data_IF_215424608750
#
_entry.id   IF_215424608750
#
_cell.length_a   1.000
_cell.length_b   1.000
_cell.length_c   1.000
_cell.angle_alpha   90.00
_cell.angle_beta   90.00
_cell.angle_gamma   90.00
#
_symmetry.space_group_name_H-M   'P 1'
#
loop_
_entity.id
_entity.type
_entity.pdbx_description
1 polymer ?
#
# COMPACT_ATOMS: atom_id res chain seq x y z
N UNK A 1 -16.75 4.01 -3.25
CA UNK A 1 -16.14 2.75 -3.49
C UNK A 1 -16.52 2.31 -4.81
N UNK A 2 -17.12 3.32 -5.69
CA UNK A 2 -17.56 2.63 -7.17
C UNK A 2 -16.96 4.02 -8.53
N UNK A 3 -15.82 4.58 -7.34
CA UNK A 3 -14.78 5.69 -8.21
C UNK A 3 -13.68 5.28 -8.86
N UNK A 4 -13.36 5.29 -9.74
CA UNK A 4 -12.30 4.48 -10.69
C UNK A 4 -10.70 4.63 -9.85
N UNK A 5 -10.62 5.89 -8.92
CA UNK A 5 -9.93 6.23 -8.22
C UNK A 5 -9.68 4.70 -7.43
N UNK A 6 -10.91 4.46 -6.86
CA UNK A 6 -10.50 3.72 -5.69
C UNK A 6 -9.46 2.28 -6.41
N UNK A 7 -9.46 1.50 -7.60
CA UNK A 7 -9.30 0.57 -7.86
C UNK A 7 -7.07 0.85 -7.91
N UNK A 8 -7.19 1.85 -8.23
CA UNK A 8 -5.40 2.43 -8.73
C UNK A 8 -5.12 2.50 -7.59
N UNK A 9 -5.83 3.73 -6.47
CA UNK A 9 -4.99 4.19 -5.74
C UNK A 9 -5.40 2.35 -4.43
N UNK A 10 -5.72 1.17 -4.64
CA UNK A 10 -5.65 0.28 -3.89
C UNK A 10 -4.57 -0.79 -4.58
N UNK A 11 -4.22 -0.45 -5.88
CA UNK A 11 -3.21 -0.94 -7.05
C UNK A 11 -1.66 -0.78 -6.58
N UNK A 12 -1.67 0.65 -6.19
CA UNK A 12 -0.43 1.32 -5.11
C UNK A 12 0.12 0.45 -4.43
N UNK A 13 -1.24 0.09 -3.56
CA UNK A 13 -1.10 -0.56 -1.68
C UNK A 13 -0.37 -2.17 -2.11
N UNK A 14 -0.99 -2.62 -2.64
CA UNK A 14 -0.64 -3.95 -3.46
C UNK A 14 0.71 -4.22 -3.86
N UNK A 15 0.80 -3.26 -5.04
CA UNK A 15 1.74 -3.01 -5.67
C UNK A 15 3.16 -2.68 -4.98
N UNK A 16 3.63 -2.35 -3.50
CA UNK A 16 4.00 -2.32 -2.47
C UNK A 16 4.36 -3.54 -1.66
N UNK A 17 3.54 -4.41 -1.47
CA UNK A 17 3.56 -5.73 -0.75
C UNK A 17 3.73 -7.14 -2.17
N UNK A 18 3.56 -6.64 -3.25
CA UNK A 18 3.78 -7.47 -4.70
C UNK A 18 5.07 -7.18 -4.98
N UNK A 19 5.99 -6.18 -4.33
CA UNK A 19 7.00 -5.63 -4.64
C UNK A 19 7.31 -5.27 -6.32
N UNK A 20 6.11 -4.84 -6.75
CA UNK A 20 6.16 -4.42 -8.34
C UNK A 20 6.91 -3.60 -9.12
N UNK A 21 8.34 -3.83 -8.79
CA UNK A 21 9.14 -3.00 -9.83
C UNK A 21 9.56 -3.08 -11.46
N UNK A 22 10.03 -2.53 -11.92
CA UNK A 22 10.31 -2.89 -13.52
C UNK A 22 11.63 -3.40 -13.26
N UNK A 23 12.67 -3.35 -12.79
CA UNK A 23 13.63 -4.08 -12.04
C UNK A 23 13.35 -5.40 -12.34
N UNK A 24 12.38 -5.74 -11.04
CA UNK A 24 11.87 -7.37 -10.88
C UNK A 24 10.99 -8.25 -11.85
N UNK A 25 10.42 -7.04 -12.66
CA UNK A 25 8.80 -7.71 -13.50
C UNK A 25 9.28 -7.60 -14.79
N UNK A 26 10.22 -6.51 -14.89
CA UNK A 26 10.70 -6.29 -16.89
C UNK A 26 9.72 -4.90 -16.91
N UNK A 27 10.00 -4.14 -17.74
CA UNK A 27 9.31 -3.07 -17.97
C UNK A 27 7.77 -3.54 -18.30
N UNK A 28 8.00 -4.32 -19.80
CA UNK A 28 6.54 -4.41 -19.91
C UNK A 28 5.92 -5.63 -19.56
N UNK A 29 5.70 -6.32 -18.05
CA UNK A 29 5.46 -6.75 -17.31
C UNK A 29 5.21 -6.42 -16.19
N UNK A 30 5.76 -5.37 -15.63
CA UNK A 30 5.16 -4.07 -15.12
C UNK A 30 3.63 -3.62 -15.03
N UNK A 31 3.80 -3.26 -16.36
CA UNK A 31 2.16 -2.54 -17.15
C UNK A 31 1.38 -3.91 -16.94
N UNK A 32 1.90 -5.18 -17.33
CA UNK A 32 0.49 -6.29 -17.23
C UNK A 32 0.15 -6.50 -16.02
N UNK A 33 1.40 -6.91 -15.05
CA UNK A 33 1.02 -7.10 -13.90
C UNK A 33 0.05 -6.29 -13.15
N UNK A 34 0.46 -4.31 -13.17
CA UNK A 34 -0.67 -3.46 -12.62
C UNK A 34 -2.04 -3.46 -13.42
N UNK A 35 -2.02 -3.73 -14.42
CA UNK A 35 -3.27 -4.18 -15.10
C UNK A 35 -4.56 -5.09 -14.60
N UNK A 36 -3.35 -6.17 -14.67
CA UNK A 36 -4.07 -7.54 -13.75
C UNK A 36 -4.32 -6.96 -12.48
N UNK A 37 -3.77 -6.45 -11.77
CA UNK A 37 -4.30 -5.76 -10.41
C UNK A 37 -5.31 -4.77 -10.04
N UNK A 38 -5.29 -3.75 -11.04
CA UNK A 38 -6.35 -2.80 -10.77
C UNK A 38 -7.15 -3.24 -11.13
N UNK A 39 -7.31 -4.09 -12.39
CA UNK A 39 -9.08 -4.81 -12.77
C UNK A 39 -9.18 -5.67 -11.43
N UNK A 40 -8.46 -6.46 -11.10
CA UNK A 40 -8.77 -7.42 -9.98
C UNK A 40 -9.76 -6.32 -8.77
N UNK A 41 -9.05 -5.63 -8.13
CA UNK A 41 -9.45 -4.44 -7.58
C UNK A 41 -11.24 -3.69 -8.36
N UNK A 42 -11.02 -3.43 -9.12
CA UNK A 42 -12.03 -2.73 -9.88
C UNK A 42 -13.49 -3.51 -9.95
N UNK A 43 -13.10 -5.32 -10.39
CA UNK A 43 -13.97 -5.84 -10.85
C UNK A 43 -14.44 -6.85 -9.43
N UNK A 44 -13.69 -5.91 -8.06
CA UNK A 44 -14.21 -6.62 -6.84
C UNK A 44 -13.91 -7.93 -6.45
N UNK A 45 -12.45 -8.48 -7.35
CA UNK A 45 -12.13 -10.03 -7.08
C UNK A 45 -12.76 -10.21 -5.70
N UNK A 46 -12.71 -11.45 -5.44
CA UNK A 46 -13.28 -12.05 -4.10
C UNK A 46 -11.94 -12.21 -3.47
N UNK A 47 -11.14 -12.02 -2.31
CA UNK A 47 -9.66 -11.78 -1.84
C UNK A 47 -8.86 -13.01 -2.00
N UNK A 48 -9.86 -14.47 -1.79
CA UNK A 48 -9.21 -16.03 -1.54
C UNK A 48 -9.23 -16.12 -3.19
N UNK A 49 -10.11 -15.70 -4.02
CA UNK A 49 -9.22 -15.99 -5.75
C UNK A 49 -8.52 -15.54 -5.89
N UNK A 50 -8.34 -13.72 -5.69
CA UNK A 50 -7.08 -13.11 -6.06
C UNK A 50 -5.67 -13.81 -5.59
N UNK A 51 -6.11 -14.20 -4.07
CA UNK A 51 -4.46 -15.13 -3.55
C UNK A 51 -4.74 -16.42 -4.06
N UNK A 52 -5.25 -17.04 -4.62
CA UNK A 52 -5.38 -18.62 -5.44
C UNK A 52 -4.58 -18.34 -6.58
N UNK A 53 -5.29 -17.38 -7.60
CA UNK A 53 -3.99 -16.67 -8.79
C UNK A 53 -2.75 -16.45 -8.52
N UNK A 54 -2.47 -15.69 -7.57
CA UNK A 54 -1.18 -15.01 -7.10
C UNK A 54 -0.07 -16.07 -6.79
N UNK A 55 -0.80 -17.09 -5.91
CA UNK A 55 0.20 -18.66 -5.48
C UNK A 55 0.13 -19.73 -6.32
N UNK A 56 -0.65 -19.55 -7.58
CA UNK A 56 -1.01 -20.95 -8.62
C UNK A 56 -0.38 -20.22 -10.01
N UNK A 57 -0.07 -19.08 -9.95
CA UNK A 57 0.82 -18.39 -11.22
C UNK A 57 1.22 -19.39 -11.84
N UNK A 58 1.49 -19.81 -13.03
CA UNK A 58 2.26 -20.69 -13.87
C UNK A 58 2.03 -20.16 -14.95
N UNK A 59 2.47 -20.46 -15.99
CA UNK A 59 3.10 -20.14 -17.87
C UNK A 59 3.85 -18.83 -17.78
N UNK A 60 3.68 -18.43 -19.24
CA UNK A 60 4.28 -16.80 -19.61
C UNK A 60 3.86 -15.56 -18.01
N UNK A 61 4.87 -14.64 -18.23
CA UNK A 61 4.45 -13.85 -17.07
C UNK A 61 4.23 -12.69 -17.80
N UNK A 62 4.14 -12.70 -19.23
CA UNK A 62 3.66 -11.83 -19.86
C UNK A 62 2.43 -11.92 -20.57
N UNK A 63 1.84 -13.10 -20.24
CA UNK A 63 0.24 -13.68 -20.78
C UNK A 63 -0.51 -14.17 -19.71
N UNK A 64 -0.14 -14.71 -18.89
CA UNK A 64 -0.76 -14.97 -17.25
C UNK A 64 0.20 -14.03 -16.33
N UNK A 65 -0.90 -12.52 -16.08
CA UNK A 65 0.57 -11.59 -15.29
C UNK A 65 0.79 -12.70 -13.66
N UNK A 66 -0.37 -12.49 -12.90
CA UNK A 66 0.20 -13.55 -11.75
C UNK A 66 0.76 -14.49 -11.53
N UNK A 67 2.09 -14.60 -12.74
CA UNK A 67 2.87 -15.77 -12.85
C UNK A 67 4.17 -14.70 -12.67
N UNK A 68 4.41 -13.59 -12.39
CA UNK A 68 4.98 -12.63 -12.29
C UNK A 68 5.03 -12.40 -10.53
N UNK A 69 4.00 -13.17 -9.62
CA UNK A 69 4.42 -13.62 -8.22
C UNK A 69 5.25 -14.07 -7.96
N UNK A 70 6.29 -15.03 -8.89
CA UNK A 70 7.57 -16.16 -8.49
C UNK A 70 8.46 -15.10 -9.56
N UNK A 71 8.48 -13.91 -9.77
CA UNK A 71 9.57 -13.31 -9.97
C UNK A 71 10.23 -12.67 -9.04
N UNK A 72 9.25 -12.11 -8.62
CA UNK A 72 9.44 -11.30 -7.06
C UNK A 72 9.80 -11.98 -5.80
N UNK A 73 9.24 -13.10 -5.71
CA UNK A 73 9.53 -14.07 -4.98
C UNK A 73 10.31 -15.37 -5.51
N UNK A 74 11.32 -15.28 -5.89
CA UNK A 74 12.09 -15.39 -7.10
C UNK A 74 12.48 -17.23 -6.30
N UNK A 75 12.67 -17.48 -5.13
CA UNK A 75 13.10 -18.60 -4.81
C UNK A 75 12.29 -19.43 -3.75
N UNK A 76 12.63 -20.35 -3.24
CA UNK A 76 12.17 -21.12 -2.24
C UNK A 76 11.77 -20.29 -0.96
N UNK A 77 12.96 -19.88 -0.04
CA UNK A 77 12.84 -18.67 0.85
C UNK A 77 12.28 -17.62 0.56
N UNK A 78 12.12 -16.75 -0.23
CA UNK A 78 11.59 -15.36 -0.95
C UNK A 78 10.40 -15.78 -0.93
N UNK A 79 9.67 -16.75 -1.35
CA UNK A 79 8.14 -17.59 -1.52
C UNK A 79 7.85 -17.44 0.20
N UNK A 80 8.98 -18.43 0.77
CA UNK A 80 8.00 -18.58 2.54
C UNK A 80 7.96 -17.40 3.15
N UNK A 81 9.12 -16.58 2.88
CA UNK A 81 8.88 -15.01 3.57
C UNK A 81 7.61 -14.30 3.34
N UNK A 82 7.99 -14.07 1.93
CA UNK A 82 7.22 -13.18 1.50
C UNK A 82 5.21 -13.47 1.32
N UNK A 83 4.78 -15.07 1.16
CA UNK A 83 4.02 -15.57 1.48
C UNK A 83 3.23 -15.54 2.59
N UNK A 84 4.32 -16.02 4.01
CA UNK A 84 3.83 -15.71 5.16
C UNK A 84 3.34 -14.41 5.85
N UNK A 85 4.46 -13.64 5.21
CA UNK A 85 3.74 -12.42 5.42
C UNK A 85 3.19 -11.48 4.98
N UNK A 86 2.66 -11.85 3.56
CA UNK A 86 1.61 -11.18 3.35
C UNK A 86 0.31 -11.70 3.36
N UNK A 87 -0.40 -13.09 3.57
CA UNK A 87 -0.74 -13.86 3.62
C UNK A 87 -1.05 -14.66 4.71
N UNK A 88 -0.48 -14.90 5.66
CA UNK A 88 -0.70 -15.56 7.30
C UNK A 88 -0.08 -14.36 8.23
N UNK A 89 0.58 -12.81 8.26
CA UNK A 89 0.84 -11.91 9.12
C UNK A 89 1.77 -12.65 9.78
N UNK A 90 2.75 -13.82 9.33
CA UNK A 90 3.94 -14.11 10.11
C UNK A 90 5.17 -14.20 9.56
N UNK A 91 6.17 -13.35 10.53
CA UNK A 91 7.40 -13.24 10.02
C UNK A 91 8.13 -14.21 10.55
N UNK A 92 8.63 -14.78 9.05
CA UNK A 92 9.25 -16.29 9.46
C UNK A 92 10.81 -16.09 9.24
N UNK A 93 11.42 -15.16 9.05
CA UNK A 93 12.69 -15.37 8.27
C UNK A 93 13.85 -15.71 9.20
N UNK A 94 13.64 -15.31 10.63
CA UNK A 94 14.30 -15.81 11.73
C UNK A 94 14.12 -17.41 11.46
N UNK A 95 12.91 -17.96 11.68
CA UNK A 95 12.69 -19.58 11.58
C UNK A 95 13.78 -19.95 10.81
N UNK A 96 13.98 -19.40 9.62
CA UNK A 96 14.98 -20.30 8.71
C UNK A 96 16.76 -21.13 8.98
N UNK A 97 16.91 -19.95 9.93
CA UNK A 97 18.52 -20.48 10.82
C UNK A 97 18.54 -20.99 11.80
N UNK A 98 17.34 -20.76 12.46
CA UNK A 98 17.48 -20.79 13.88
C UNK A 98 16.12 -21.33 14.36
N UNK A 99 15.30 -21.72 15.22
CA UNK A 99 13.96 -21.50 15.73
C UNK A 99 13.29 -20.19 16.01
N UNK A 100 12.73 -19.49 15.71
CA UNK A 100 12.31 -18.50 16.38
C UNK A 100 12.23 -18.23 18.11
N UNK A 101 13.18 -16.84 18.24
CA UNK A 101 13.12 -16.66 19.65
C UNK A 101 12.26 -16.72 20.45
N UNK A 102 11.12 -16.13 19.70
CA UNK A 102 10.26 -15.54 20.86
C UNK A 102 8.12 -15.97 19.96
N UNK A 103 8.98 -17.29 19.07
CA UNK A 103 7.41 -17.60 18.90
C UNK A 103 7.60 -18.65 18.54
N UNK A 104 6.49 -19.28 17.95
CA UNK A 104 5.77 -21.05 18.20
C UNK A 104 7.22 -21.43 16.58
N UNK A 105 7.57 -20.85 15.84
CA UNK A 105 7.94 -21.05 14.59
C UNK A 105 9.47 -21.81 15.08
N UNK A 106 9.27 -23.26 14.46
CA UNK A 106 10.73 -23.69 14.38
C UNK A 106 11.16 -23.59 12.88
N UNK A 107 12.34 -24.22 12.75
CA UNK A 107 13.29 -23.98 11.49
C UNK A 107 12.79 -25.23 10.35
N UNK A 108 12.24 -26.27 11.46
CA UNK A 108 11.56 -27.33 10.82
C UNK A 108 9.98 -26.74 9.60
N UNK A 109 9.14 -25.77 10.76
CA UNK A 109 8.14 -25.09 10.28
C UNK A 109 8.49 -24.57 8.88
N UNK A 110 9.60 -23.90 9.06
CA UNK A 110 10.09 -22.74 7.80
C UNK A 110 10.35 -23.83 6.66
N UNK A 111 10.92 -24.94 6.81
CA UNK A 111 11.37 -25.47 5.63
C UNK A 111 10.40 -26.51 5.43
N UNK A 112 9.60 -27.10 6.14
CA UNK A 112 8.31 -28.03 5.66
C UNK A 112 7.15 -26.72 4.75
N UNK A 113 7.29 -25.22 5.19
CA UNK A 113 6.65 -24.67 4.55
C UNK A 113 7.42 -24.44 2.65
N UNK A 114 8.79 -24.70 2.98
CA UNK A 114 9.28 -24.66 1.73
C UNK A 114 8.78 -25.69 0.87
N UNK A 115 8.80 -26.77 1.20
CA UNK A 115 8.24 -27.78 0.40
C UNK A 115 7.28 -28.19 -0.70
N UNK A 116 6.51 -26.75 -0.22
CA UNK A 116 5.32 -26.38 -1.14
C UNK A 116 5.91 -25.34 -2.35
N UNK A 117 6.70 -24.83 -2.16
CA UNK A 117 7.45 -23.72 -3.32
C UNK A 117 8.92 -23.89 -3.56
N UNK A 118 9.32 -24.90 -3.27
CA UNK A 118 11.05 -25.52 -4.12
C UNK A 118 10.48 -25.89 -5.23
N UNK A 119 9.70 -26.42 -5.45
CA UNK A 119 9.30 -26.81 -6.78
C UNK A 119 8.72 -26.35 -8.12
N UNK A 120 8.45 -24.66 -7.83
CA UNK A 120 8.19 -23.26 -8.89
C UNK A 120 10.01 -23.42 -9.44
N UNK A 121 9.87 -23.66 -10.35
CA UNK A 121 10.75 -22.89 -11.29
C UNK A 121 10.45 -22.22 -12.24
N UNK A 122 11.58 -21.78 -12.80
CA UNK A 122 11.29 -21.09 -14.03
C UNK A 122 12.59 -20.73 -15.19
N UNK A 123 12.27 -20.72 -16.66
CA UNK A 123 13.12 -20.46 -17.66
C UNK A 123 12.68 -19.34 -18.51
N UNK A 124 13.85 -18.62 -19.20
CA UNK A 124 13.71 -17.91 -19.76
C UNK A 124 13.02 -18.49 -21.59
N UNK A 125 12.28 -18.23 -22.23
CA UNK A 125 11.41 -17.64 -23.32
C UNK A 125 12.65 -16.78 -24.46
N UNK A 126 12.04 -17.29 -25.45
CA UNK A 126 12.49 -16.54 -26.63
C UNK A 126 11.70 -15.19 -26.83
N UNK A 127 11.29 -15.19 -26.22
CA UNK A 127 10.01 -13.47 -26.27
C UNK A 127 11.31 -12.77 -25.38
N UNK A 128 11.86 -11.37 -25.23
CA UNK A 128 12.16 -10.84 -24.59
C UNK A 128 11.91 -10.18 -23.07
N UNK A 129 12.04 -10.27 -22.23
CA UNK A 129 11.33 -9.86 -20.63
C UNK A 129 10.50 -10.56 -20.26
N UNK A 130 10.30 -12.18 -20.71
CA UNK A 130 9.24 -12.96 -20.53
C UNK A 130 9.83 -14.00 -19.85
N UNK A 131 9.69 -14.55 -18.44
CA UNK A 131 9.63 -15.96 -18.67
C UNK A 131 8.63 -16.72 -18.41
N UNK A 132 8.80 -18.23 -18.25
CA UNK A 132 8.09 -19.23 -17.81
C UNK A 132 8.01 -19.68 -16.65
N UNK A 133 6.83 -20.17 -15.71
CA UNK A 133 6.86 -20.47 -14.52
C UNK A 133 6.34 -21.71 -14.77
N UNK A 134 6.96 -22.42 -14.07
CA UNK A 134 6.45 -23.93 -14.41
C UNK A 134 6.45 -24.78 -12.78
N UNK A 135 5.42 -25.85 -12.76
CA UNK A 135 6.47 -26.47 -11.23
C UNK A 135 7.13 -27.58 -11.50
N UNK A 136 8.31 -28.69 -10.92
CA UNK A 136 8.79 -29.12 -11.60
C UNK A 136 8.43 -30.68 -10.62
N UNK A 137 8.32 -31.79 -11.11
CA UNK A 137 7.87 -33.19 -9.98
C UNK A 137 8.94 -34.05 -8.88
N UNK A 138 10.38 -33.39 -9.23
CA UNK A 138 11.08 -33.12 -8.38
C UNK A 138 11.74 -32.16 -7.60
N UNK A 139 12.29 -31.71 -6.14
CA UNK A 139 12.43 -30.66 -5.84
C UNK A 139 12.33 -30.32 -4.10
N UNK A 140 12.38 -31.63 -3.87
CA UNK A 140 12.56 -31.45 -2.09
C UNK A 140 13.53 -30.69 -1.54
N UNK A 141 12.87 -30.98 -0.19
CA UNK A 141 13.65 -29.67 0.60
C UNK A 141 14.36 -30.14 1.69
N UNK A 142 15.99 -29.96 1.74
CA UNK A 142 16.14 -30.82 2.93
C UNK A 142 16.58 -29.56 3.81
N UNK A 143 16.25 -29.88 5.35
CA UNK A 143 16.33 -29.37 6.44
C UNK A 143 18.04 -29.51 6.68
N UNK A 144 18.83 -28.11 7.12
CA UNK A 144 20.08 -27.93 6.80
C UNK A 144 20.67 -28.68 8.06
N UNK A 145 19.66 -28.34 9.13
CA UNK A 145 20.74 -29.27 10.52
C UNK A 145 20.76 -30.61 10.36
N UNK A 146 19.31 -31.31 10.42
CA UNK A 146 18.96 -32.86 10.43
C UNK A 146 19.27 -33.52 9.25
N UNK A 147 19.22 -32.92 8.23
CA UNK A 147 19.84 -33.80 6.52
C UNK A 147 18.27 -34.30 6.40
N UNK A 148 17.22 -34.30 7.01
CA UNK A 148 15.97 -34.49 6.68
C UNK A 148 15.34 -33.91 5.70
N UNK A 149 14.47 -35.04 4.61
CA UNK A 149 13.44 -34.48 3.47
C UNK A 149 12.52 -34.28 4.44
N UNK A 150 12.07 -32.65 4.12
CA UNK A 150 10.94 -32.09 4.40
C UNK A 150 9.54 -32.48 3.87
N UNK A 151 8.63 -33.12 4.34
CA UNK A 151 7.22 -33.23 4.07
C UNK A 151 6.76 -31.69 3.87
N UNK A 152 5.78 -31.49 3.17
CA UNK A 152 5.00 -29.97 3.10
C UNK A 152 4.06 -30.12 4.33
N UNK A 153 4.10 -28.81 4.62
CA UNK A 153 3.87 -28.96 6.24
C UNK A 153 2.99 -27.35 6.42
N UNK A 154 1.49 -27.48 6.47
CA UNK A 154 0.20 -26.54 7.21
C UNK A 154 0.32 -26.37 8.29
N UNK A 155 0.52 -24.70 8.65
CA UNK A 155 0.63 -24.09 10.18
C UNK A 155 -1.34 -24.92 10.86
N UNK A 156 -1.27 -25.09 12.09
CA UNK A 156 -2.39 -25.99 12.48
C UNK A 156 -3.03 -26.90 12.02
N UNK A 157 -2.25 -27.45 10.61
CA UNK A 157 -2.73 -28.15 10.77
C UNK A 157 -1.95 -29.68 10.54
N UNK A 158 -0.41 -29.41 10.24
CA UNK A 158 0.71 -30.20 10.24
C UNK A 158 1.01 -30.66 8.80
N UNK A 159 2.28 -31.62 8.82
CA UNK A 159 2.72 -32.29 7.67
C UNK A 159 1.24 -33.16 7.12
N UNK A 160 1.23 -33.05 5.59
CA UNK A 160 0.43 -33.46 4.77
C UNK A 160 1.78 -34.41 3.85
N UNK A 161 0.66 -35.42 2.90
CA UNK A 161 1.50 -35.90 2.28
C UNK A 161 1.81 -35.24 0.84
N UNK A 162 3.23 -35.36 0.53
CA UNK A 162 3.85 -34.67 -0.76
C UNK A 162 2.99 -35.04 -1.94
N UNK A 163 2.15 -34.66 -2.60
CA UNK A 163 1.05 -34.86 -3.40
C UNK A 163 1.86 -35.30 -4.96
N UNK A 164 2.82 -36.52 -4.82
CA UNK A 164 3.71 -36.89 -5.93
C UNK A 164 3.90 -36.05 -6.66
N UNK A 165 3.69 -36.24 -7.42
CA UNK A 165 4.26 -35.16 -8.87
C UNK A 165 3.32 -33.91 -9.41
N UNK A 166 1.96 -33.77 -8.80
CA UNK A 166 1.30 -33.04 -8.51
C UNK A 166 1.55 -31.60 -7.93
N UNK A 167 1.40 -30.72 -8.11
CA UNK A 167 1.62 -29.51 -7.69
C UNK A 167 1.03 -28.70 -6.58
N UNK A 168 1.79 -28.78 -5.55
CA UNK A 168 2.23 -28.73 -4.51
C UNK A 168 0.93 -27.49 -3.70
N UNK A 169 1.46 -26.34 -4.85
CA UNK A 169 0.76 -25.03 -4.30
C UNK A 169 -0.55 -24.91 -4.42
N UNK A 170 -1.42 -25.86 -5.22
CA UNK A 170 -2.71 -26.08 -4.56
C UNK A 170 -3.07 -26.57 -3.60
N UNK A 171 -2.38 -27.44 -3.09
CA UNK A 171 -3.34 -27.46 -1.87
C UNK A 171 -3.03 -26.50 -0.99
N UNK A 172 -1.51 -26.05 -0.81
CA UNK A 172 -1.60 -24.51 -0.16
C UNK A 172 -2.80 -23.34 -0.54
N UNK A 173 -2.78 -23.38 -1.37
CA UNK A 173 -3.63 -22.24 -1.89
C UNK A 173 -5.59 -22.54 -1.31
N UNK A 174 -5.49 -23.94 -1.36
CA UNK A 174 -6.78 -24.65 -0.99
C UNK A 174 -6.97 -24.51 0.89
N UNK A 175 -5.70 -24.52 1.28
CA UNK A 175 -5.89 -24.37 3.03
C UNK A 175 -5.59 -23.46 3.15
N UNK A 176 -5.09 -22.04 2.66
CA UNK A 176 -4.63 -20.81 2.94
C UNK A 176 -6.37 -20.57 3.05
N UNK A 177 -7.32 -20.22 1.66
CA UNK A 177 -8.46 -19.41 2.01
C UNK A 177 -9.33 -20.49 2.41
N UNK A 178 -9.17 -21.26 2.92
CA UNK A 178 -10.51 -22.28 3.79
C UNK A 178 -11.00 -21.08 4.81
N UNK A 179 -12.83 -20.87 5.04
CA UNK A 179 -12.92 -20.71 5.38
C UNK A 179 -12.92 -20.30 7.33
N UNK A 180 -12.10 -21.47 7.38
CA UNK A 180 -11.73 -21.84 8.91
C UNK A 180 -9.92 -21.12 9.11
N UNK A 181 -9.79 -21.03 8.18
CA UNK A 181 -8.26 -20.53 8.39
C UNK A 181 -8.21 -19.92 9.15
N UNK A 182 -7.60 -19.49 10.20
CA UNK A 182 -7.54 -18.53 11.47
C UNK A 182 -6.43 -17.38 11.13
N UNK A 183 -5.45 -17.15 9.82
CA UNK A 183 -4.62 -16.53 9.17
C UNK A 183 -5.03 -15.71 8.15
N UNK A 184 -6.09 -15.59 7.51
CA UNK A 184 -5.95 -15.28 5.95
C UNK A 184 -6.88 -14.14 5.93
N UNK A 185 -8.14 -14.58 6.57
CA UNK A 185 -9.57 -13.25 6.49
C UNK A 185 -8.71 -12.05 7.69
N UNK A 186 -7.95 -12.09 8.92
CA UNK A 186 -7.76 -11.32 9.83
C UNK A 186 -6.43 -10.52 9.42
N UNK A 187 -5.73 -11.16 8.31
CA UNK A 187 -4.06 -10.07 8.09
C UNK A 187 -5.12 -9.35 7.23
N UNK A 188 -6.08 -9.40 6.20
CA UNK A 188 -6.83 -8.47 5.44
C UNK A 188 -7.47 -7.79 5.87
N UNK A 189 -8.00 -8.29 7.06
CA UNK A 189 -9.13 -7.26 7.59
C UNK A 189 -7.87 -6.00 8.48
N UNK A 190 -7.33 -6.85 9.10
CA UNK A 190 -6.11 -5.76 9.82
C UNK A 190 -5.57 -4.61 8.67
N UNK A 191 -5.03 -4.99 7.59
CA UNK A 191 -5.09 -4.08 6.98
C UNK A 191 -5.55 -3.54 6.39
N UNK A 192 -6.52 -3.54 5.97
CA UNK A 192 -7.74 -2.61 5.72
C UNK A 192 -8.20 -1.66 6.54
N UNK A 193 -7.93 -2.22 7.92
CA UNK A 193 -8.09 -1.27 8.97
C UNK A 193 -7.07 -0.28 9.09
N UNK A 194 -5.90 -0.37 8.97
CA UNK A 194 -4.32 -0.25 9.03
C UNK A 194 -4.00 1.31 8.11
N UNK A 195 -5.25 0.85 7.19
CA UNK A 195 -4.91 1.94 5.65
C UNK A 195 -5.85 3.56 5.97
N UNK A 196 -7.29 2.91 6.54
CA UNK A 196 -7.91 3.59 7.49
C UNK A 196 -7.97 4.19 8.47
N UNK A 197 -7.23 3.51 9.37
CA UNK A 197 -7.01 4.46 10.60
C UNK A 197 -5.28 4.38 10.56
N UNK A 198 -4.24 4.78 11.16
CA UNK A 198 -3.14 5.56 11.00
C UNK A 198 -2.58 4.14 11.55
N UNK A 199 -3.40 3.02 12.26
CA UNK A 199 -2.76 1.80 13.09
C UNK A 199 -3.65 0.37 12.89
N UNK A 200 -2.96 -0.60 12.77
CA UNK A 200 -3.59 -1.85 12.77
C UNK A 200 -4.20 -2.23 14.20
N UNK A 201 -5.49 -3.14 14.20
CA UNK A 201 -5.98 -3.60 15.39
C UNK A 201 -4.15 -4.61 15.82
N UNK A 202 -3.74 -5.21 15.31
CA UNK A 202 -2.49 -5.60 15.24
C UNK A 202 -1.51 -4.64 14.74
N UNK A 203 -0.50 -4.35 15.13
CA UNK A 203 0.46 -3.28 14.94
C UNK A 203 1.79 -3.57 15.57
N UNK A 204 2.91 -4.09 14.57
CA UNK A 204 3.23 -3.78 12.81
C UNK A 204 2.17 -4.42 12.50
N UNK A 205 0.94 -4.35 10.95
CA UNK A 205 0.20 -4.24 9.66
C UNK A 205 0.47 -6.01 10.07
N UNK A 206 1.39 -6.58 10.03
CA UNK A 206 1.94 -8.15 9.27
C UNK A 206 2.42 -8.70 10.47
N UNK A 207 2.86 -8.29 12.09
CA UNK A 207 3.69 -8.89 12.65
C UNK A 207 1.88 -9.83 13.88
N UNK A 208 1.44 -10.99 13.53
CA UNK A 208 0.65 -11.03 14.01
C UNK A 208 1.66 -12.64 14.81
N UNK A 209 1.81 -11.73 16.05
CA UNK A 209 2.37 -13.40 17.47
C UNK A 209 1.70 -13.44 18.78
N UNK A 210 1.97 -14.65 19.50
CA UNK A 210 1.40 -14.16 20.72
C UNK A 210 1.88 -13.59 21.40
N UNK A 211 3.02 -13.03 21.42
CA UNK A 211 3.57 -11.82 22.36
C UNK A 211 2.98 -10.19 21.84
N UNK A 212 2.59 -10.23 20.81
CA UNK A 212 1.49 -8.90 20.23
C UNK A 212 0.40 -9.34 19.81
N UNK A 213 -0.85 -9.34 21.02
CA UNK A 213 -2.22 -9.59 20.58
C UNK A 213 -2.62 -8.57 20.22
N UNK A 214 -3.74 -8.79 19.33
CA UNK A 214 -4.59 -7.54 18.81
C UNK A 214 -5.09 -6.43 20.37
N UNK A 215 -4.94 -5.30 19.82
CA UNK A 215 -5.40 -4.41 20.52
C UNK A 215 -6.83 -4.22 21.07
N UNK A 216 -7.99 -5.18 19.86
CA UNK A 216 -9.21 -5.52 20.50
C UNK A 216 -9.54 -6.97 19.75
N UNK A 217 -8.86 -7.90 20.67
CA UNK A 217 -9.38 -9.73 19.33
C UNK A 217 -10.87 -9.66 19.22
N UNK A 218 -12.15 -9.07 19.93
CA UNK A 218 -13.15 -9.80 19.49
C UNK A 218 -13.71 -8.80 18.00
N UNK A 219 -12.98 -7.15 17.85
CA UNK A 219 -13.51 -6.37 17.09
C UNK A 219 -12.91 -7.32 15.70
N UNK A 220 -11.22 -7.94 15.72
CA UNK A 220 -10.67 -8.08 14.58
C UNK A 220 -11.51 -9.65 14.52
N UNK A 221 -11.90 -10.40 15.12
CA UNK A 221 -12.84 -11.98 14.89
C UNK A 221 -14.07 -11.65 14.15
N UNK A 222 -14.72 -10.66 14.91
CA UNK A 222 -16.04 -9.94 14.02
C UNK A 222 -15.46 -9.81 12.56
N UNK A 223 -14.54 -8.64 12.43
CA UNK A 223 -14.03 -8.35 11.13
C UNK A 223 -14.08 -9.25 10.36
N UNK A 224 -12.82 -10.39 10.50
CA UNK A 224 -12.66 -11.52 9.41
C UNK A 224 -13.73 -12.45 9.24
N UNK A 225 -14.90 -12.79 10.38
CA UNK A 225 -15.59 -13.20 10.48
C UNK A 225 -16.88 -13.01 9.28
N UNK A 226 -17.44 -11.39 9.03
CA UNK A 226 -17.85 -11.06 8.04
C UNK A 226 -17.13 -10.60 6.69
N UNK A 227 -15.98 -11.13 6.93
CA UNK A 227 -15.22 -11.38 5.56
C UNK A 227 -15.25 -12.17 4.75
N UNK A 228 -15.27 -13.21 6.00
CA UNK A 228 -15.67 -14.68 5.25
C UNK A 228 -16.67 -14.77 4.85
N UNK A 229 -18.13 -14.22 5.22
CA UNK A 229 -19.28 -15.08 5.65
C UNK A 229 -19.86 -13.97 4.60
N UNK A 230 -18.93 -12.90 3.68
CA UNK A 230 -19.26 -11.88 2.63
C UNK A 230 -18.99 -12.81 1.31
N UNK A 231 -18.15 -13.58 1.25
CA UNK A 231 -17.29 -14.29 0.35
C UNK A 231 -16.06 -13.33 0.12
N UNK A 232 -15.50 -13.23 0.83
CA UNK A 232 -13.90 -12.77 0.81
C UNK A 232 -14.34 -10.91 0.24
N UNK A 233 -15.26 -10.09 0.17
CA UNK A 233 -15.72 -9.06 -0.39
C UNK A 233 -15.11 -7.79 0.29
N UNK A 234 -13.74 -7.54 -0.07
CA UNK A 234 -12.79 -6.46 0.34
C UNK A 234 -13.88 -5.11 0.07
N UNK A 235 -14.94 -4.75 -0.23
CA UNK A 235 -15.93 -3.50 -0.79
C UNK A 235 -16.45 -3.50 0.34
N UNK A 236 -17.43 -4.27 0.52
CA UNK A 236 -18.01 -4.78 1.60
C UNK A 236 -17.02 -4.49 2.92
N UNK A 237 -16.10 -5.05 3.48
CA UNK A 237 -15.47 -4.87 4.32
C UNK A 237 -14.94 -3.85 4.48
N UNK A 238 -14.45 -3.08 3.67
CA UNK A 238 -14.45 -1.63 3.86
C UNK A 238 -15.57 -0.40 4.01
N UNK A 239 -16.91 -1.13 3.53
CA UNK A 239 -17.89 0.13 3.59
C UNK A 239 -18.15 -0.75 5.08
N UNK A 240 -18.12 -1.73 5.69
CA UNK A 240 -18.39 -2.05 7.07
C UNK A 240 -17.74 -1.05 8.49
N UNK A 241 -16.37 -0.94 7.52
CA UNK A 241 -15.70 -0.02 8.57
C UNK A 241 -15.56 1.61 8.73
N UNK A 242 -16.19 1.85 7.33
CA UNK A 242 -16.54 3.50 6.81
C UNK A 242 -17.58 3.69 7.16
N UNK A 243 -18.58 2.95 7.53
CA UNK A 243 -19.73 2.86 8.20
C UNK A 243 -20.24 3.18 10.00
N UNK A 244 -18.82 2.22 10.52
CA UNK A 244 -18.43 2.25 11.87
C UNK A 244 -18.80 3.39 12.65
N UNK A 245 -19.06 3.71 13.81
CA UNK A 245 -19.27 4.68 15.18
C UNK A 245 -17.52 5.30 14.97
N UNK A 246 -16.60 4.28 14.80
CA UNK A 246 -15.05 4.41 15.18
C UNK A 246 -14.42 5.06 14.31
N UNK A 247 -14.86 4.43 12.80
CA UNK A 247 -14.28 5.68 11.63
C UNK A 247 -14.97 6.96 11.46
N UNK A 248 -16.23 7.27 12.16
CA UNK A 248 -17.12 8.01 11.99
C UNK A 248 -16.56 9.43 13.42
N UNK A 249 -15.64 8.45 14.00
CA UNK A 249 -15.51 9.76 15.20
C UNK A 249 -14.69 10.78 14.57
N UNK A 250 -14.39 11.78 15.48
CA UNK A 250 -13.94 13.08 15.32
C UNK A 250 -12.50 12.96 15.88
N UNK A 251 -11.81 14.07 15.11
CA UNK A 251 -10.19 13.90 15.65
C UNK A 251 -10.49 14.56 16.95
N UNK A 252 -11.00 15.57 17.43
CA UNK A 252 -11.11 16.19 18.63
C UNK A 252 -11.15 14.92 19.69
N UNK A 253 -10.33 15.69 20.55
CA UNK A 253 -9.88 14.59 21.77
C UNK A 253 -10.63 15.27 23.03
N UNK A 254 -11.18 14.13 24.10
CA UNK A 254 -11.24 14.73 25.28
C UNK A 254 -10.70 14.90 25.89
N UNK A 255 -10.36 15.08 27.66
CA UNK A 255 -9.64 15.30 28.63
C UNK A 255 -9.00 13.66 28.84
N UNK A 256 -9.95 12.64 29.07
CA UNK A 256 -10.03 11.16 28.76
C UNK A 256 -9.52 10.33 27.64
N UNK A 257 -9.49 11.11 26.76
CA UNK A 257 -8.80 10.17 25.71
C UNK A 257 -7.63 11.26 24.69
N UNK A 258 -7.31 11.95 25.22
CA UNK A 258 -5.83 12.48 24.28
C UNK A 258 -5.00 11.67 23.97
N UNK A 259 -4.66 10.90 25.18
CA UNK A 259 -3.68 10.03 25.00
C UNK A 259 -3.93 8.78 24.52
N UNK A 260 -4.65 8.19 23.78
CA UNK A 260 -5.37 7.31 23.57
C UNK A 260 -4.70 7.14 22.09
N UNK A 261 -3.72 5.98 22.39
CA UNK A 261 -3.30 6.30 20.50
C UNK A 261 -3.35 4.52 20.28
N UNK A 262 -3.82 3.93 21.07
CA UNK A 262 -4.06 2.05 20.84
C UNK A 262 -5.56 1.59 20.62
N UNK A 263 -6.55 1.95 21.13
CA UNK A 263 -7.83 1.59 21.25
C UNK A 263 -8.82 2.67 20.44
N UNK A 264 -8.91 3.61 19.40
CA UNK A 264 -9.42 3.91 18.46
C UNK A 264 -10.61 4.62 19.07
N UNK A 265 -10.38 5.36 20.21
CA UNK A 265 -11.51 6.05 20.66
C UNK A 265 -11.89 7.51 20.16
N UNK A 266 -10.73 7.80 19.28
CA UNK A 266 -10.97 9.00 18.22
C UNK A 266 -9.96 8.93 17.05
N UNK A 267 -10.40 9.69 16.05
CA UNK A 267 -9.88 9.89 14.75
C UNK A 267 -8.13 9.80 15.17
N UNK A 268 -7.34 9.62 14.56
CA UNK A 268 -5.79 10.14 14.32
C UNK A 268 -5.35 10.26 12.95
N UNK A 269 -4.92 12.00 13.01
CA UNK A 269 -4.98 12.55 11.87
C UNK A 269 -3.79 11.30 11.38
N UNK A 270 -3.43 11.67 9.64
CA UNK A 270 -2.64 10.64 8.77
C UNK A 270 -1.67 11.08 7.96
N UNK A 271 -0.42 11.54 8.09
CA UNK A 271 0.29 12.12 7.25
C UNK A 271 -0.26 11.01 5.22
N UNK A 272 -0.63 12.15 4.34
CA UNK A 272 -0.96 11.99 3.30
C UNK A 272 0.79 11.43 2.79
N UNK A 273 0.46 10.34 1.80
CA UNK A 273 1.80 9.68 1.65
C UNK A 273 2.19 10.77 0.11
N UNK A 274 3.04 10.17 -0.12
CA UNK A 274 4.45 10.91 -0.77
C UNK A 274 3.41 11.31 -2.25
N UNK A 275 2.69 10.04 -2.77
CA UNK A 275 2.13 10.00 -4.02
C UNK A 275 0.64 11.09 -3.89
N UNK A 276 0.34 10.87 -2.41
CA UNK A 276 -0.74 12.18 -2.22
C UNK A 276 -0.84 13.07 -1.95
N UNK A 277 0.28 13.22 -1.26
CA UNK A 277 0.26 15.26 -1.43
C UNK A 277 0.87 15.44 -2.55
N UNK A 278 1.89 14.90 -3.12
CA UNK A 278 2.15 15.74 -4.88
C UNK A 278 0.94 15.43 -5.36
N UNK A 279 -0.07 14.79 -5.82
CA UNK A 279 -1.35 14.96 -6.53
C UNK A 279 -1.92 16.39 -5.68
N UNK A 280 -2.55 16.31 -4.11
CA UNK A 280 -3.27 17.02 -4.19
C UNK A 280 -2.43 18.66 -3.88
N UNK A 281 -1.31 18.95 -4.35
CA UNK A 281 -0.64 19.90 -4.53
C UNK A 281 -0.77 20.15 -6.27
N UNK A 282 -0.86 19.23 -6.86
CA UNK A 282 -1.27 19.65 -8.18
C UNK A 282 -2.91 19.33 -8.33
N UNK A 283 -3.72 19.31 -7.37
CA UNK A 283 -4.94 19.37 -7.32
C UNK A 283 -5.15 20.69 -7.55
N UNK A 284 -4.53 21.27 -6.02
CA UNK A 284 -4.51 22.73 -5.41
C UNK A 284 -4.23 23.45 -6.38
N UNK A 285 -3.14 23.42 -7.34
CA UNK A 285 -2.63 24.63 -8.59
C UNK A 285 -2.79 24.10 -9.85
N UNK A 286 -3.75 23.18 -9.51
CA UNK A 286 -4.52 22.50 -10.96
C UNK A 286 -3.46 22.35 -11.77
N UNK A 287 -2.50 22.14 -11.42
CA UNK A 287 -1.47 21.60 -12.49
C UNK A 287 -0.98 20.13 -12.64
N UNK A 288 -0.66 19.69 -14.00
CA UNK A 288 0.04 18.08 -14.08
C UNK A 288 1.31 17.49 -13.45
N UNK A 289 1.55 16.58 -13.11
CA UNK A 289 2.94 15.94 -12.92
C UNK A 289 3.25 14.79 -14.30
N UNK A 290 4.49 15.53 -14.94
CA UNK A 290 4.61 14.28 -16.12
C UNK A 290 5.61 12.97 -15.20
N UNK A 291 4.97 11.71 -15.34
CA UNK A 291 5.68 10.97 -14.67
C UNK A 291 6.61 9.88 -15.27
N UNK A 292 7.39 9.87 -15.81
CA UNK A 292 8.49 9.32 -16.96
C UNK A 292 7.52 9.45 -18.37
N UNK A 293 7.11 7.75 -18.95
CA UNK A 293 6.39 7.50 -19.85
C UNK A 293 4.97 7.70 -19.93
N UNK A 294 4.58 7.29 -18.66
CA UNK A 294 2.81 7.61 -18.75
C UNK A 294 2.10 8.38 -19.41
N UNK A 295 1.20 8.27 -19.28
CA UNK A 295 -0.48 8.92 -20.71
C UNK A 295 -0.33 10.29 -19.48
N UNK A 296 -0.01 11.69 -20.19
CA UNK A 296 -0.32 13.00 -19.50
C UNK A 296 -1.41 12.90 -18.79
N UNK A 297 -1.84 13.35 -17.42
CA UNK A 297 -2.79 13.44 -16.49
C UNK A 297 -2.58 12.24 -15.61
N UNK A 298 -1.75 10.77 -15.77
CA UNK A 298 -1.78 9.89 -14.97
C UNK A 298 -1.34 10.59 -13.19
N UNK A 299 -2.12 10.81 -12.60
CA UNK A 299 -1.44 10.42 -11.11
C UNK A 299 -0.81 10.07 -10.20
N UNK A 300 0.31 10.55 -8.88
CA UNK A 300 1.23 9.74 -8.65
C UNK A 300 1.15 8.56 -8.12
N UNK A 301 -0.32 8.47 -7.47
CA UNK A 301 -1.38 7.48 -6.72
C UNK A 301 -2.13 6.54 -7.47
N UNK A 302 -0.97 6.81 -9.46
CA UNK A 302 -2.00 5.48 -10.07
C UNK A 302 -0.81 5.04 -10.50
N UNK A 303 0.71 5.35 -10.05
CA UNK A 303 2.03 4.53 -10.92
C UNK A 303 1.99 3.55 -10.60
N UNK A 304 2.02 2.63 -11.60
CA UNK A 304 2.23 0.79 -11.58
C UNK A 304 3.53 0.67 -10.72
N UNK A 305 5.07 1.53 -10.67
CA UNK A 305 5.91 1.03 -10.06
C UNK A 305 6.95 2.43 -9.83
N UNK A 306 7.76 2.41 -8.58
CA UNK A 306 8.34 3.80 -7.99
C UNK A 306 9.39 4.07 -9.07
N UNK A 307 10.13 2.94 -9.32
CA UNK A 307 10.86 3.03 -10.91
C UNK A 307 10.99 3.23 -11.80
N UNK A 308 9.30 3.96 -12.49
CA UNK A 308 9.18 4.27 -13.54
C UNK A 308 9.51 5.63 -14.57
N UNK A 309 8.86 6.54 -12.79
CA UNK A 309 9.32 8.32 -12.82
C UNK A 309 9.85 8.56 -11.67
N UNK A 310 11.59 8.90 -11.59
CA UNK A 310 12.29 9.75 -11.18
C UNK A 310 12.02 10.71 -10.50
N UNK A 311 11.13 10.61 -9.70
CA UNK A 311 10.52 12.41 -8.74
C UNK A 311 11.01 12.29 -7.71
N UNK A 312 12.17 13.54 -7.05
CA UNK A 312 12.90 13.56 -5.85
C UNK A 312 11.82 13.88 -5.20
N UNK A 313 10.96 14.48 -5.05
CA UNK A 313 9.91 14.79 -4.26
C UNK A 313 9.47 13.13 -3.82
N UNK A 314 9.04 12.52 -3.90
CA UNK A 314 8.11 11.25 -4.19
C UNK A 314 9.41 10.64 -3.25
N UNK A 315 10.61 11.00 -3.53
CA UNK A 315 11.97 10.05 -2.65
C UNK A 315 12.04 10.43 -0.96
N UNK A 316 12.40 11.72 -1.22
CA UNK A 316 12.10 13.15 -0.11
C UNK A 316 10.77 12.48 1.17
N UNK A 317 9.76 12.19 0.23
CA UNK A 317 8.10 11.82 1.08
C UNK A 317 8.03 10.09 1.63
N UNK A 318 9.14 9.67 1.07
CA UNK A 318 9.04 8.18 1.44
C UNK A 318 8.31 7.27 0.57
N UNK A 319 8.74 7.66 -0.57
CA UNK A 319 7.83 6.53 -1.55
C UNK A 319 9.38 5.29 -1.46
N UNK A 320 8.40 4.09 -1.49
CA UNK A 320 8.79 2.98 -1.19
C UNK A 320 9.43 2.82 -2.50
N UNK A 321 11.04 1.94 -2.37
CA UNK A 321 11.62 1.19 -3.52
C UNK A 321 11.11 0.13 -3.95
N UNK A 322 10.04 -0.66 -3.18
CA UNK A 322 9.70 -2.15 -2.80
C UNK A 322 10.19 -3.25 -3.18
N UNK A 323 11.68 -3.22 -2.31
CA UNK A 323 12.58 -3.72 -1.86
C UNK A 323 12.14 -5.30 -0.97
N UNK A 324 11.47 -5.01 -0.48
CA UNK A 324 10.74 -5.95 0.88
C UNK A 324 9.27 -5.51 0.49
N UNK A 325 8.79 -6.60 1.14
CA UNK A 325 7.17 -6.70 1.55
C UNK A 325 6.64 -6.05 2.78
N UNK A 326 7.98 -5.03 3.63
CA UNK A 326 7.26 -5.15 4.76
C UNK A 326 6.32 -3.77 4.43
N UNK A 327 5.47 -3.70 5.42
CA UNK A 327 4.42 -2.20 5.60
C UNK A 327 5.40 -0.96 6.28
N UNK A 328 6.71 -0.73 6.26
CA UNK A 328 7.51 -0.36 7.02
C UNK A 328 8.69 0.56 6.11
N UNK A 329 8.71 -0.46 4.74
CA UNK A 329 9.31 0.33 4.08
C UNK A 329 8.59 1.57 3.42
N UNK A 330 7.70 2.63 3.16
CA UNK A 330 7.05 3.42 3.51
C UNK A 330 7.35 3.80 4.50
N UNK A 331 8.37 5.01 4.45
CA UNK A 331 7.97 6.15 5.78
C UNK A 331 6.69 6.77 6.03
N UNK A 332 6.03 6.97 7.07
CA UNK A 332 4.81 7.02 7.99
C UNK A 332 5.32 8.37 8.63
N UNK A 333 6.12 9.02 9.23
CA UNK A 333 6.97 10.16 9.88
C UNK A 333 7.55 10.81 9.54
N UNK A 334 6.98 12.33 9.54
CA UNK A 334 7.32 13.61 9.32
C UNK A 334 9.24 13.83 9.55
N UNK A 335 10.14 14.09 8.52
CA UNK A 335 11.46 14.55 8.35
C UNK A 335 11.87 15.65 7.98
N UNK A 336 13.47 16.34 8.68
CA UNK A 336 14.09 17.41 7.98
C UNK A 336 13.96 17.40 6.59
N UNK A 337 14.40 16.48 5.66
CA UNK A 337 14.36 16.52 4.26
C UNK A 337 12.81 16.64 3.80
N UNK A 338 11.83 16.43 4.49
CA UNK A 338 10.30 17.08 3.85
C UNK A 338 10.13 18.16 4.14
N UNK A 339 10.55 18.56 5.36
CA UNK A 339 10.37 19.98 5.63
C UNK A 339 11.39 21.19 5.02
N UNK A 340 12.12 20.74 4.34
CA UNK A 340 13.36 21.34 3.47
C UNK A 340 12.89 21.39 2.55
N UNK A 341 12.35 20.41 1.97
CA UNK A 341 11.74 20.19 0.34
C UNK A 341 10.35 20.83 0.05
N UNK A 342 9.43 21.20 1.19
CA UNK A 342 8.51 21.92 1.36
C UNK A 342 8.89 23.77 1.29
N UNK A 343 10.02 23.84 2.01
CA UNK A 343 10.00 25.69 2.46
C UNK A 343 11.03 26.14 1.42
N UNK A 344 11.73 25.64 0.54
CA UNK A 344 12.80 25.82 -0.14
C UNK A 344 13.12 24.82 -1.70
N UNK A 345 12.19 23.45 -1.69
CA UNK A 345 12.47 22.56 -3.06
C UNK A 345 12.00 23.26 -4.06
N UNK A 346 12.89 23.04 -5.39
CA UNK A 346 12.70 23.68 -6.38
C UNK A 346 11.78 23.14 -7.19
N UNK A 347 10.58 21.84 -6.93
CA UNK A 347 9.48 21.66 -7.32
C UNK A 347 8.46 22.26 -7.09
N UNK A 348 8.76 22.51 -5.64
CA UNK A 348 7.39 23.55 -5.06
C UNK A 348 7.56 24.99 -5.67
N UNK A 349 8.67 25.19 -5.51
CA UNK A 349 9.03 26.69 -6.02
C UNK A 349 8.58 26.82 -7.28
N UNK A 350 8.61 25.89 -8.56
CA UNK A 350 8.31 26.07 -10.15
C UNK A 350 7.16 26.01 -10.16
N UNK A 351 6.66 25.07 -9.16
CA UNK A 351 5.09 25.14 -9.40
C UNK A 351 3.97 26.11 -8.82
N UNK A 352 4.51 26.99 -7.53
CA UNK A 352 4.46 28.24 -6.80
C UNK A 352 4.20 29.00 -8.72
N UNK A 353 5.59 28.78 -9.15
CA UNK A 353 5.91 30.37 -10.43
C UNK A 353 5.35 29.82 -11.59
N UNK A 354 4.41 28.61 -12.11
CA UNK A 354 3.92 28.27 -12.97
C UNK A 354 3.04 29.19 -13.61
N UNK A 355 3.33 29.76 -14.75
CA UNK A 355 2.25 30.87 -15.36
C UNK A 355 1.12 30.28 -15.62
N UNK A 356 0.69 29.06 -15.59
CA UNK A 356 -0.64 28.19 -15.81
C UNK A 356 -1.28 27.76 -14.57
N UNK A 357 -0.89 27.66 -13.43
CA UNK A 357 -1.13 27.79 -11.83
C UNK A 357 -2.63 28.13 -11.98
N UNK A 358 -3.45 27.87 -10.90
CA UNK A 358 -4.77 28.15 -10.64
C UNK A 358 -5.11 29.40 -10.35
N UNK A 359 -4.19 29.75 -9.67
CA UNK A 359 -4.24 31.31 -9.08
C UNK A 359 -4.25 32.58 -10.13
N UNK A 360 -3.16 32.14 -11.03
CA UNK A 360 -2.31 33.05 -11.91
C UNK A 360 -3.45 32.85 -13.01
N UNK A 361 -4.19 31.46 -13.58
CA UNK A 361 -4.92 31.70 -14.37
C UNK A 361 -5.90 32.55 -14.14
N UNK A 362 -6.94 32.18 -12.64
CA UNK A 362 -7.97 32.76 -12.36
C UNK A 362 -7.54 34.55 -12.47
N UNK A 363 -6.47 34.90 -11.87
CA UNK A 363 -6.24 36.76 -11.80
C UNK A 363 -6.35 37.06 -13.40
N UNK A 364 -5.77 36.52 -14.42
CA UNK A 364 -5.66 36.53 -15.56
C UNK A 364 -7.69 36.65 -16.26
N UNK A 365 -7.89 35.84 -15.47
CA UNK A 365 -9.81 35.80 -16.31
C UNK A 365 -10.22 36.47 -15.20
N UNK A 366 -9.59 37.59 -14.56
CA UNK A 366 -10.58 38.61 -13.77
C UNK A 366 -10.88 38.86 -12.45
N UNK A 367 -10.98 37.39 -11.91
CA UNK A 367 -11.41 37.11 -10.46
C UNK A 367 -10.44 37.81 -9.72
N UNK A 368 -10.81 38.37 -8.33
CA UNK A 368 -10.60 39.46 -7.43
C UNK A 368 -9.74 38.55 -6.69
N UNK A 369 -8.27 38.96 -6.06
CA UNK A 369 -7.76 37.85 -4.80
C UNK A 369 -8.68 37.37 -3.85
N UNK A 370 -9.85 37.56 -3.18
CA UNK A 370 -10.45 36.67 -2.31
C UNK A 370 -11.27 36.34 -2.75
N UNK A 371 -11.58 36.31 -4.21
CA UNK A 371 -12.22 34.94 -5.04
C UNK A 371 -11.11 33.89 -5.08
N UNK A 372 -10.20 33.96 -5.60
CA UNK A 372 -8.96 32.92 -6.14
C UNK A 372 -8.55 32.51 -4.42
N UNK A 373 -8.35 33.16 -2.82
CA UNK A 373 -7.94 32.96 -2.18
C UNK A 373 -9.13 31.58 -2.07
N UNK A 374 -10.28 31.94 -1.93
CA UNK A 374 -11.60 30.80 -1.80
C UNK A 374 -11.11 29.46 -2.53
N UNK A 375 -11.23 29.89 -3.69
CA UNK A 375 -10.85 28.54 -4.89
C UNK A 375 -9.48 27.48 -4.40
N UNK A 376 -8.30 28.56 -3.86
CA UNK A 376 -7.42 27.92 -3.03
C UNK A 376 -7.76 26.91 -1.79
N UNK A 377 -8.29 27.69 -0.54
CA UNK A 377 -8.78 26.54 0.44
C UNK A 377 -9.76 25.68 -0.36
N UNK A 378 -10.57 25.77 -1.26
CA UNK A 378 -11.53 25.25 -1.66
C UNK A 378 -10.84 23.48 -2.38
N UNK A 379 -9.98 23.87 -3.10
CA UNK A 379 -9.42 23.15 -3.66
C UNK A 379 -7.79 22.50 -2.89
N UNK A 380 -7.33 22.79 -1.81
CA UNK A 380 -6.57 22.23 -1.24
C UNK A 380 -7.23 21.67 0.40
N UNK A 381 -8.11 22.52 1.00
CA UNK A 381 -8.55 22.10 2.63
C UNK A 381 -10.04 21.66 1.85
N UNK A 382 -10.50 21.50 0.82
CA UNK A 382 -11.81 21.31 1.02
C UNK A 382 -13.08 21.93 1.81
N UNK A 383 -12.56 23.22 2.27
CA UNK A 383 -13.16 24.12 3.22
C UNK A 383 -13.32 25.53 2.48
N UNK A 384 -14.24 26.46 2.76
CA UNK A 384 -13.60 28.04 2.37
C UNK A 384 -13.27 28.18 3.88
N UNK A 385 -12.35 29.59 3.28
CA UNK A 385 -11.35 30.17 4.06
C UNK A 385 -12.28 30.64 5.56
N UNK A 386 -11.92 30.61 6.79
CA UNK A 386 -12.83 31.94 7.77
C UNK A 386 -12.05 33.15 7.64
N UNK A 387 -12.86 34.42 8.20
CA UNK A 387 -12.91 35.73 8.07
C UNK A 387 -11.59 36.02 8.86
N UNK A 388 -10.80 35.57 8.89
CA UNK A 388 -9.23 35.89 9.86
C UNK A 388 -8.91 35.39 8.87
N UNK A 389 -8.68 34.01 8.15
CA UNK A 389 -7.84 33.59 7.06
C UNK A 389 -8.14 34.79 5.33
N UNK A 390 -9.31 35.28 5.47
CA UNK A 390 -9.29 35.93 4.32
C UNK A 390 -8.98 37.42 4.97
N UNK A 391 -9.17 37.88 5.73
CA UNK A 391 -8.53 39.38 5.83
C UNK A 391 -7.00 38.96 6.30
N UNK A 392 -6.53 38.36 6.30
CA UNK A 392 -4.62 38.00 6.88
C UNK A 392 -4.11 37.66 5.21
N UNK A 393 -4.82 36.80 4.65
CA UNK A 393 -4.41 36.19 2.92
C UNK A 393 -4.39 38.02 2.09
N UNK A 394 -5.72 38.19 2.65
CA UNK A 394 -5.96 39.69 1.49
C UNK A 394 -4.85 40.46 1.94
N UNK A 395 -4.80 40.81 3.06
CA UNK A 395 -4.04 42.18 3.36
C UNK A 395 -2.43 41.59 2.89
N UNK A 396 -1.74 40.28 3.65
CA UNK A 396 -0.60 39.94 2.87
C UNK A 396 -0.41 40.13 1.28
N UNK A 397 -1.48 39.91 0.11
CA UNK A 397 -1.19 40.27 -1.00
C UNK A 397 -1.47 41.87 -1.59
N UNK A 398 -2.21 42.01 -0.54
CA UNK A 398 -2.12 43.72 -1.04
C UNK A 398 -1.05 44.60 -0.91
N UNK A 399 -0.12 44.07 0.10
CA UNK A 399 1.24 44.86 0.83
C UNK A 399 2.67 44.05 -0.67
N UNK A 400 1.81 42.98 -1.14
CA UNK A 400 2.97 42.90 -2.15
C UNK A 400 3.09 43.49 -3.10
N UNK A 401 4.13 43.48 -4.19
CA UNK A 401 4.33 44.25 -5.33
C UNK A 401 3.11 44.04 -6.26
N UNK A 402 2.88 42.62 -6.20
CA UNK A 402 2.01 42.11 -7.48
C UNK A 402 0.89 40.89 -6.72
N UNK A 403 -0.30 41.25 -6.90
CA UNK A 403 -1.18 40.32 -6.28
C UNK A 403 -0.56 38.72 -6.47
N UNK A 404 -0.03 38.33 -7.44
CA UNK A 404 0.24 37.21 -7.80
C UNK A 404 1.41 36.85 -6.82
N UNK A 405 2.12 37.64 -6.01
CA UNK A 405 3.38 36.97 -5.60
C UNK A 405 2.75 36.67 -4.11
N UNK A 406 1.98 37.45 -3.45
CA UNK A 406 1.15 37.27 -2.38
C UNK A 406 0.50 35.87 -2.38
N UNK A 407 -0.19 35.41 -3.58
CA UNK A 407 -0.53 33.95 -3.47
C UNK A 407 -0.12 33.51 -3.83
N UNK A 408 1.26 33.33 -4.24
CA UNK A 408 2.39 32.37 -4.15
C UNK A 408 2.83 31.76 -2.65
N UNK A 409 2.76 32.97 -2.27
CA UNK A 409 3.04 33.33 -0.35
C UNK A 409 2.17 31.98 0.28
N UNK A 410 0.37 32.91 -0.23
CA UNK A 410 -0.24 32.25 0.70
C UNK A 410 -0.79 30.94 0.10
N UNK A 411 -0.65 30.28 -1.18
CA UNK A 411 -0.88 28.83 -1.49
C UNK A 411 1.13 27.82 -0.33
N UNK A 412 1.92 28.74 -0.67
CA UNK A 412 3.05 28.51 -0.26
C UNK A 412 2.66 28.07 1.74
N UNK A 413 1.95 29.07 2.55
CA UNK A 413 1.70 28.83 3.70
C UNK A 413 0.74 27.79 3.99
N UNK A 414 -0.33 27.27 3.21
CA UNK A 414 -1.18 26.41 2.98
C UNK A 414 -0.74 25.15 3.04
N UNK A 415 0.07 24.74 1.54
CA UNK A 415 0.88 23.61 1.70
C UNK A 415 2.06 23.39 3.01
N UNK A 416 2.28 24.02 3.79
CA UNK A 416 2.93 23.84 5.17
C UNK A 416 2.30 23.80 6.45
N UNK A 417 0.58 23.85 6.34
CA UNK A 417 -0.09 23.50 7.31
C UNK A 417 -0.23 22.55 8.07
N UNK A 418 -0.55 21.54 8.64
CA UNK A 418 -0.94 20.28 9.07
C UNK A 418 -2.23 20.12 8.28
N UNK A 419 -2.99 20.94 8.62
CA UNK A 419 -4.45 20.64 7.76
C UNK A 419 -4.57 20.64 6.48
N UNK A 420 -3.03 20.81 5.67
CA UNK A 420 -3.23 20.04 4.32
C UNK A 420 -2.25 18.67 4.31
N UNK A 421 -1.48 18.92 5.56
CA UNK A 421 -0.71 17.20 5.39
C UNK A 421 -1.08 16.36 5.79
N UNK A 422 -2.08 16.43 6.64
CA UNK A 422 -2.35 15.45 7.31
C UNK A 422 -4.60 15.42 6.97
N UNK A 423 -4.36 14.10 7.03
CA UNK A 423 -5.92 13.41 6.79
C UNK A 423 -6.40 13.60 8.05
N UNK A 424 -7.53 14.33 8.53
CA UNK A 424 -8.22 14.16 9.88
C UNK A 424 -9.26 13.70 9.49
#
# INVERSE_FOLDING_TARGET
LDRPEYSKFWALKWGDLLKLTGKLVGDEGVHKYYRWLEASLRDNQPYDQFARELLTGSGSTLANPPANFYRTAADMNESVETISQVFLGARLQCAKCHNHPFERWTQDNYYGLGAFFNRVQRRKTQRPGELFIYFASTGEVTQPRTGAVMQPWLPKRGSIDGSGDSDRRLAFADWLVAPDNPFFARIEANRLWSHLFARGIVDPIDDFRDSNPPSNAALLDALAKDFVDSGYDRKHLLRVILNSRTYQASYQTSDFNRDDTHYFSHQEPRLLGAEQLLDAINHTLSLTQTLGNLPAGTLATQMPAPDIAKVEFLKVFGQPERSTVCACERADSSNLGMAIELFNGPMMHDKLRDANNRFRVSLAAGKSVVEVIQELYLAGLCRLPSDIEVQTASAHCASASEPSIGLEDVCWALFNTDEFLFQH
#
